data_IF_099976538168
#
_entry.id   IF_099976538168
#
_cell.length_a   1.000
_cell.length_b   1.000
_cell.length_c   1.000
_cell.angle_alpha   90.00
_cell.angle_beta   90.00
_cell.angle_gamma   90.00
#
_symmetry.space_group_name_H-M   'P 1'
#
loop_
_entity.id
_entity.type
_entity.pdbx_description
1 polymer ?
#
# COMPACT_ATOMS: atom_id res chain seq x y z
N UNK A 1 0.83 -10.29 -15.22
CA UNK A 1 0.91 -8.77 -14.87
C UNK A 1 -0.84 -8.68 -14.37
N UNK A 2 -0.94 -8.50 -12.99
CA UNK A 2 -2.20 -8.46 -12.50
C UNK A 2 -2.16 -8.35 -10.92
N UNK A 3 -2.67 -7.72 -10.06
CA UNK A 3 -3.63 -6.53 -10.58
C UNK A 3 -3.62 -5.24 -8.49
N UNK A 4 -3.36 -4.11 -8.73
CA UNK A 4 -3.29 -3.51 -7.69
C UNK A 4 -4.56 -2.97 -7.56
N UNK A 5 -6.06 -3.96 -6.40
CA UNK A 5 -7.06 -3.50 -6.07
C UNK A 5 -6.88 -2.95 -5.01
N UNK A 6 -7.13 -1.72 -4.95
CA UNK A 6 -7.61 -0.99 -3.79
C UNK A 6 -8.81 0.44 -4.98
N UNK A 7 -9.84 -0.05 -4.55
CA UNK A 7 -10.88 0.90 -5.48
C UNK A 7 -11.56 2.24 -4.75
N UNK A 8 -10.92 2.54 -4.24
CA UNK A 8 -10.57 4.46 -3.99
C UNK A 8 -8.84 4.62 -3.83
N UNK A 9 -8.38 5.16 -5.26
CA UNK A 9 -7.68 5.46 -4.95
C UNK A 9 -6.76 7.20 -4.50
N UNK A 10 -6.08 6.78 -3.40
CA UNK A 10 -4.97 7.81 -3.32
C UNK A 10 -4.00 7.65 -3.43
N UNK A 11 -3.74 8.62 -4.76
CA UNK A 11 -2.41 8.05 -5.56
C UNK A 11 -0.99 8.17 -4.70
N UNK A 12 -0.34 7.54 -4.04
CA UNK A 12 0.69 7.91 -3.26
C UNK A 12 1.96 8.73 -4.16
N UNK A 13 2.08 9.57 -3.69
CA UNK A 13 3.09 10.86 -4.33
C UNK A 13 4.53 10.50 -3.96
N UNK A 14 5.06 10.57 -4.69
CA UNK A 14 6.93 10.71 -3.94
C UNK A 14 7.30 11.87 -5.15
N UNK A 15 7.96 12.83 -4.06
CA UNK A 15 8.54 13.76 -4.68
C UNK A 15 10.12 14.00 -4.80
N UNK A 16 10.80 14.52 -5.99
CA UNK A 16 12.34 14.42 -5.16
C UNK A 16 12.33 16.43 -5.69
N UNK A 17 13.32 17.19 -4.72
CA UNK A 17 13.59 18.48 -4.85
C UNK A 17 15.03 18.44 -4.87
N UNK A 18 15.67 19.55 -5.71
CA UNK A 18 16.87 19.32 -5.75
C UNK A 18 16.98 21.14 -4.40
N UNK A 19 18.27 20.70 -3.78
CA UNK A 19 18.74 21.34 -2.76
C UNK A 19 19.53 22.22 -3.56
N UNK A 20 20.04 23.68 -3.65
CA UNK A 20 20.54 24.67 -4.18
C UNK A 20 20.63 23.94 -5.80
N UNK A 21 19.76 23.82 -6.35
CA UNK A 21 19.99 23.65 -8.05
C UNK A 21 21.11 22.51 -8.04
N UNK A 22 21.39 21.46 -7.33
CA UNK A 22 22.61 20.38 -7.18
C UNK A 22 24.38 21.43 -7.24
N UNK A 23 24.24 22.47 -7.24
CA UNK A 23 25.34 23.48 -7.06
C UNK A 23 26.64 22.74 -5.91
N UNK A 24 25.73 22.26 -4.81
CA UNK A 24 27.09 21.10 -3.99
C UNK A 24 27.09 19.98 -4.15
N UNK A 25 25.95 19.29 -5.24
CA UNK A 25 26.36 17.76 -5.42
C UNK A 25 26.36 17.67 -7.11
N UNK A 26 27.34 18.59 -7.46
CA UNK A 26 27.58 18.73 -8.75
C UNK A 26 28.20 17.33 -9.47
N UNK A 27 28.89 17.02 -8.20
CA UNK A 27 29.83 15.80 -8.68
C UNK A 27 29.44 14.53 -8.86
N UNK A 28 28.05 14.50 -8.20
CA UNK A 28 27.39 13.60 -8.18
C UNK A 28 26.12 12.96 -9.41
N UNK A 29 25.54 14.14 -9.97
CA UNK A 29 24.68 14.50 -10.69
C UNK A 29 23.82 15.98 -10.38
N UNK A 30 22.64 15.95 -11.59
CA UNK A 30 22.24 16.96 -11.74
C UNK A 30 20.45 16.52 -11.43
N UNK A 31 20.40 15.43 -11.02
CA UNK A 31 19.36 14.54 -10.86
C UNK A 31 18.87 13.83 -9.25
N UNK A 32 17.62 14.44 -9.08
CA UNK A 32 17.35 14.61 -7.80
C UNK A 32 16.00 13.13 -7.66
N UNK A 33 16.40 12.32 -7.01
CA UNK A 33 15.64 10.97 -6.51
C UNK A 33 15.17 10.89 -5.31
N UNK A 34 13.59 10.17 -5.49
CA UNK A 34 13.14 9.79 -4.35
C UNK A 34 12.18 8.41 -4.30
N UNK A 35 12.44 7.37 -3.36
CA UNK A 35 12.05 6.38 -3.81
C UNK A 35 11.17 5.84 -1.85
N UNK A 36 10.79 4.57 -1.77
CA UNK A 36 9.91 4.02 -0.94
C UNK A 36 10.89 3.12 -0.32
N UNK A 37 11.48 2.84 1.26
CA UNK A 37 11.98 1.78 1.43
C UNK A 37 11.20 1.28 2.95
N UNK A 38 10.94 0.14 3.47
CA UNK A 38 10.65 -0.48 4.73
C UNK A 38 11.13 0.19 5.65
N UNK A 39 10.98 0.63 7.21
CA UNK A 39 11.71 1.17 8.36
C UNK A 39 12.91 0.03 8.65
N UNK A 40 14.12 0.38 8.71
CA UNK A 40 15.25 -0.03 8.85
C UNK A 40 15.87 -0.92 7.74
N UNK A 41 15.03 -0.85 6.95
CA UNK A 41 15.75 -1.40 5.53
C UNK A 41 16.75 -0.89 4.36
N UNK A 42 16.70 0.52 4.60
CA UNK A 42 17.95 1.57 4.05
C UNK A 42 18.56 2.00 4.90
N UNK A 43 19.71 1.58 4.73
CA UNK A 43 21.11 2.89 5.72
C UNK A 43 21.76 3.53 4.28
N UNK A 44 21.36 5.31 4.20
CA UNK A 44 22.32 5.61 3.44
C UNK A 44 23.62 5.68 3.25
N UNK A 45 24.44 5.40 2.36
CA UNK A 45 25.95 5.82 2.37
C UNK A 45 25.94 6.67 1.15
N UNK A 46 27.63 7.15 1.47
CA UNK A 46 28.10 8.53 0.29
C UNK A 46 27.64 7.87 -1.14
N UNK A 47 27.97 7.01 -1.27
CA UNK A 47 28.46 6.42 -2.83
C UNK A 47 26.80 6.25 -3.52
N UNK A 48 25.71 6.29 -2.56
CA UNK A 48 24.24 6.18 -2.96
C UNK A 48 23.90 7.40 -3.92
N UNK A 49 24.61 8.43 -3.74
CA UNK A 49 24.64 9.21 -4.18
C UNK A 49 25.17 8.97 -6.14
N UNK A 50 25.48 8.50 -6.46
CA UNK A 50 26.43 8.12 -7.77
C UNK A 50 25.28 6.92 -8.15
N UNK A 51 25.17 5.84 -7.17
CA UNK A 51 24.50 4.22 -7.64
C UNK A 51 23.16 4.56 -7.37
N UNK A 52 22.81 5.50 -6.99
CA UNK A 52 21.10 5.55 -6.38
C UNK A 52 20.21 4.38 -7.40
N UNK A 53 20.12 4.52 -8.50
CA UNK A 53 19.25 3.75 -9.26
C UNK A 53 19.38 2.26 -9.17
N UNK A 54 20.70 1.61 -8.69
CA UNK A 54 20.83 -0.20 -8.29
C UNK A 54 20.60 -0.37 -6.61
N UNK A 55 19.98 0.70 -6.26
CA UNK A 55 19.50 0.57 -4.59
C UNK A 55 17.92 0.76 -4.80
N UNK A 56 17.29 1.53 -5.75
CA UNK A 56 15.79 1.61 -5.92
C UNK A 56 14.89 0.31 -6.17
N UNK A 57 15.65 -0.78 -7.04
CA UNK A 57 14.47 -2.01 -7.13
C UNK A 57 14.49 -2.61 -5.97
N UNK A 58 13.92 -2.03 -4.47
CA UNK A 58 13.44 -2.65 -3.04
C UNK A 58 12.04 -3.10 -3.31
N UNK A 59 11.85 -4.30 -3.00
CA UNK A 59 10.22 -4.38 -2.83
C UNK A 59 9.71 -4.50 -1.32
N UNK A 60 8.74 -2.96 -2.04
CA UNK A 60 7.84 -2.53 -0.81
C UNK A 60 6.68 -2.93 -0.44
N UNK A 61 6.07 -3.38 1.17
CA UNK A 61 4.96 -3.36 1.11
C UNK A 61 4.46 -2.38 2.42
N UNK A 62 3.11 -1.76 1.04
CA UNK A 62 2.97 -0.43 2.09
C UNK A 62 1.48 -0.97 2.77
N UNK A 63 1.18 -0.80 3.84
CA UNK A 63 0.33 -1.01 4.96
C UNK A 63 -1.06 0.60 4.15
N UNK A 64 -2.08 -0.02 4.08
CA UNK A 64 -3.51 1.39 3.80
C UNK A 64 -4.63 0.64 4.71
N UNK A 65 -5.48 1.38 4.39
CA UNK A 65 -6.70 1.75 5.13
C UNK A 65 -7.49 2.32 4.48
N UNK A 66 -8.84 1.84 4.04
CA UNK A 66 -9.97 2.20 3.31
C UNK A 66 -10.74 3.18 4.25
N UNK A 67 -11.74 4.46 3.51
CA UNK A 67 -12.36 5.03 4.10
C UNK A 67 -11.84 5.70 4.96
N UNK A 68 -12.64 7.06 5.43
CA UNK A 68 -12.88 8.03 6.77
C UNK A 68 -13.67 7.76 7.65
N UNK A 69 -12.92 7.81 9.23
CA UNK A 69 -13.84 7.37 10.22
C UNK A 69 -14.20 6.04 10.35
N UNK A 70 -15.15 5.89 11.07
CA UNK A 70 -16.26 4.36 12.07
C UNK A 70 -15.98 3.57 10.60
N UNK A 71 -15.94 2.16 11.28
CA UNK A 71 -16.28 0.90 10.45
C UNK A 71 -17.82 1.07 10.18
N UNK A 72 -18.43 0.80 8.77
CA UNK A 72 -19.91 0.68 8.64
C UNK A 72 -20.46 -0.08 9.42
N UNK A 73 -21.54 0.31 10.14
CA UNK A 73 -22.60 -0.13 10.98
C UNK A 73 -23.44 -1.53 10.24
N UNK A 74 -23.40 -1.35 8.64
CA UNK A 74 -24.46 -2.55 8.66
C UNK A 74 -23.33 -2.97 7.11
N UNK A 75 -23.24 -4.11 6.69
CA UNK A 75 -22.67 -4.92 5.80
C UNK A 75 -24.01 -4.65 4.70
N UNK A 76 -23.67 -3.48 3.76
CA UNK A 76 -24.97 -3.45 2.45
C UNK A 76 -25.99 -2.33 3.14
N UNK A 77 -25.38 -1.15 3.09
CA UNK A 77 -26.38 0.23 3.15
C UNK A 77 -25.50 0.65 1.77
N UNK A 78 -27.25 0.71 0.60
CA UNK A 78 -27.48 0.93 -0.50
C UNK A 78 -26.99 1.98 -0.93
N UNK A 79 -26.53 2.70 -0.64
CA UNK A 79 -25.39 4.08 -1.29
C UNK A 79 -23.97 4.11 -1.52
N UNK A 80 -22.91 3.06 -0.45
CA UNK A 80 -21.98 3.42 -0.64
C UNK A 80 -20.82 2.21 -1.38
N UNK A 81 -20.25 2.11 -2.62
CA UNK A 81 -20.47 1.21 -3.17
C UNK A 81 -18.88 0.42 -3.14
N UNK A 82 -19.15 -1.02 -2.52
CA UNK A 82 -18.25 -1.94 -2.52
C UNK A 82 -16.74 -1.60 -1.19
N UNK A 83 -17.00 -1.92 -0.37
CA UNK A 83 -15.24 -1.81 0.49
C UNK A 83 -14.86 -3.02 0.43
N UNK A 84 -15.59 -3.87 1.41
CA UNK A 84 -14.68 -5.50 1.39
C UNK A 84 -15.90 -6.77 0.34
N UNK A 85 -15.06 -7.73 0.09
CA UNK A 85 -15.81 -8.78 -1.29
C UNK A 85 -16.92 -9.36 -0.37
N UNK A 86 -17.18 -10.56 -0.86
CA UNK A 86 -18.04 -11.31 -0.55
C UNK A 86 -17.29 -12.18 0.44
N UNK A 87 -18.20 -12.71 1.78
CA UNK A 87 -17.40 -13.64 2.81
C UNK A 87 -16.10 -12.97 3.52
N UNK A 88 -16.44 -11.20 3.76
CA UNK A 88 -15.48 -10.83 4.11
C UNK A 88 -16.07 -9.84 5.43
N UNK A 89 -15.05 -9.62 6.29
CA UNK A 89 -16.05 -8.43 7.33
C UNK A 89 -14.29 -7.41 7.50
N UNK A 90 -14.80 -6.43 7.78
CA UNK A 90 -13.95 -4.82 8.00
C UNK A 90 -13.56 -5.22 9.98
N UNK A 91 -12.56 -4.93 9.75
CA UNK A 91 -11.96 -4.29 10.88
C UNK A 91 -11.18 -3.30 11.39
N UNK A 92 -11.22 -2.30 12.27
CA UNK A 92 -10.84 -1.33 12.33
C UNK A 92 -9.08 -1.15 12.47
N UNK A 93 -8.22 -0.16 11.34
CA UNK A 93 -6.96 -0.08 11.43
C UNK A 93 -6.29 -0.01 12.77
N UNK A 94 -5.80 -0.76 13.28
CA UNK A 94 -4.59 -0.09 14.60
C UNK A 94 -3.49 0.87 14.37
N UNK A 95 -3.30 1.38 13.15
CA UNK A 95 -2.86 1.97 12.73
C UNK A 95 -2.89 3.30 12.45
N UNK A 96 -3.96 3.75 12.27
CA UNK A 96 -4.80 5.04 11.96
C UNK A 96 -6.58 4.86 11.52
N UNK A 97 -6.77 5.79 11.29
CA UNK A 97 -7.94 6.60 10.66
C UNK A 97 -8.33 5.31 9.06
N UNK A 98 -9.49 4.71 9.53
CA UNK A 98 -10.06 3.89 8.27
C UNK A 98 -10.57 2.38 8.97
N UNK A 99 -10.70 1.49 7.95
CA UNK A 99 -10.73 0.10 8.15
C UNK A 99 -10.26 -0.31 7.38
N UNK A 100 -10.01 -2.15 7.32
CA UNK A 100 -9.21 -3.42 6.76
C UNK A 100 -10.42 -3.76 6.91
N UNK A 101 -10.42 -4.95 5.39
CA UNK A 101 -11.04 -6.21 5.19
C UNK A 101 -10.05 -7.54 4.95
N UNK A 102 -10.98 -8.84 6.04
CA UNK A 102 -10.47 -9.79 5.81
C UNK A 102 -11.71 -10.83 5.69
N UNK A 103 -11.25 -11.79 5.22
CA UNK A 103 -12.24 -12.94 5.04
C UNK A 103 -12.47 -13.51 6.08
N UNK A 104 -13.66 -13.95 6.68
CA UNK A 104 -14.64 -14.48 7.37
C UNK A 104 -13.74 -16.24 7.50
N UNK A 105 -13.90 -16.65 8.97
CA UNK A 105 -13.49 -17.99 9.27
C UNK A 105 -14.16 -18.79 8.26
N UNK A 106 -12.89 -19.58 8.08
CA UNK A 106 -13.23 -20.62 6.93
C UNK A 106 -13.13 -20.49 5.45
N UNK A 107 -12.42 -18.92 5.34
CA UNK A 107 -12.58 -18.61 3.53
C UNK A 107 -11.15 -18.32 3.52
N UNK A 108 -10.35 -17.93 2.48
CA UNK A 108 -8.91 -17.34 2.32
C UNK A 108 -9.18 -16.75 0.77
N UNK A 109 -8.16 -15.86 0.60
CA UNK A 109 -7.90 -15.07 -0.08
C UNK A 109 -7.82 -13.78 -0.63
N UNK A 110 -8.34 -12.69 -1.37
CA UNK A 110 -8.30 -11.47 -1.50
C UNK A 110 -9.49 -10.80 -0.97
N UNK A 111 -9.64 -10.07 0.46
CA UNK A 111 -11.15 -9.57 0.80
C UNK A 111 -11.52 -8.14 0.19
N UNK A 112 -10.50 -7.93 -0.88
CA UNK A 112 -11.09 -6.41 -1.63
C UNK A 112 -11.71 -6.77 -2.63
N UNK A 113 -11.59 -8.09 -3.26
CA UNK A 113 -12.13 -9.00 -4.26
C UNK A 113 -13.58 -9.23 -4.24
N UNK A 114 -14.46 -9.01 -5.44
CA UNK A 114 -15.56 -9.37 -5.53
C UNK A 114 -15.32 -11.16 -5.11
N UNK A 115 -15.93 -11.89 -4.33
CA UNK A 115 -15.74 -13.36 -4.64
C UNK A 115 -14.24 -13.81 -3.93
N UNK A 116 -13.45 -13.30 -4.06
CA UNK A 116 -11.85 -13.20 -3.37
C UNK A 116 -11.84 -14.06 -2.24
N UNK A 117 -12.64 -14.49 -1.58
CA UNK A 117 -12.85 -14.79 -0.21
C UNK A 117 -13.53 -16.42 -0.91
N UNK A 118 -12.55 -17.16 -1.06
CA UNK A 118 -12.95 -18.79 -1.74
C UNK A 118 -12.91 -20.01 -0.18
N UNK A 119 -14.15 -20.62 0.02
CA UNK A 119 -14.09 -21.18 0.79
C UNK A 119 -12.90 -22.23 0.99
N UNK A 120 -12.53 -22.86 2.21
CA UNK A 120 -11.36 -24.09 2.10
C UNK A 120 -12.17 -25.11 1.61
N UNK A 121 -11.90 -25.97 0.72
CA UNK A 121 -12.86 -27.17 0.23
C UNK A 121 -12.11 -27.81 1.25
N UNK A 122 -12.51 -28.41 2.54
CA UNK A 122 -12.48 -29.65 3.23
C UNK A 122 -12.31 -30.87 2.20
N UNK A 123 -11.28 -31.57 2.00
CA UNK A 123 -11.11 -32.65 1.26
C UNK A 123 -11.65 -33.04 2.85
N UNK A 124 -12.44 -34.05 2.51
CA UNK A 124 -12.97 -35.69 2.95
C UNK A 124 -11.99 -36.23 2.70
#
# INVERSE_FOLDING_TARGET
MESCVVKQSCPLRVSAGSVNNHTLSRNYGWCSYAFLAELGSYKFIGTDLCRFLSKADSTIVLEWATGKGRCPTTGNSTGTPYTCGVNSEFYYSERGIGYLCRCITGYEGNPYLRGGCQGKYQRF
#
